data_IF_508443568011
#
_entry.id   IF_508443568011
#
_cell.length_a   1.000
_cell.length_b   1.000
_cell.length_c   1.000
_cell.angle_alpha   90.00
_cell.angle_beta   90.00
_cell.angle_gamma   90.00
#
_symmetry.space_group_name_H-M   'P 1'
#
loop_
_entity.id
_entity.type
_entity.pdbx_description
1 polymer ?
#
# COMPACT_ATOMS: atom_id res chain seq x y z
N UNK A 1 22.53 -9.01 -25.86
CA UNK A 1 21.86 -9.42 -24.35
C UNK A 1 20.64 -8.56 -23.73
N UNK A 2 20.81 -7.33 -23.76
CA UNK A 2 20.14 -6.39 -23.85
C UNK A 2 19.28 -5.79 -24.81
N UNK A 3 18.13 -6.19 -25.08
CA UNK A 3 17.22 -5.99 -26.52
C UNK A 3 16.05 -5.26 -25.40
N UNK A 4 15.20 -4.45 -26.44
CA UNK A 4 13.48 -4.73 -25.91
C UNK A 4 13.04 -6.05 -25.73
N UNK A 5 13.01 -6.80 -27.18
CA UNK A 5 12.63 -8.46 -26.84
C UNK A 5 13.16 -8.58 -25.67
N UNK A 6 14.16 -8.92 -25.05
CA UNK A 6 14.39 -9.55 -23.45
C UNK A 6 13.59 -8.93 -22.48
N UNK A 7 13.69 -7.67 -22.56
CA UNK A 7 12.99 -6.91 -21.77
C UNK A 7 11.39 -6.93 -21.94
N UNK A 8 10.59 -7.56 -23.11
CA UNK A 8 9.40 -7.68 -23.26
C UNK A 8 8.93 -9.07 -22.91
N UNK A 9 9.97 -10.09 -23.02
CA UNK A 9 10.05 -11.77 -23.07
C UNK A 9 10.50 -11.69 -21.17
N UNK A 10 10.86 -10.96 -20.28
CA UNK A 10 10.82 -10.57 -18.81
C UNK A 10 9.68 -10.70 -18.19
N UNK A 11 9.05 -9.50 -18.96
CA UNK A 11 7.83 -9.30 -18.40
C UNK A 11 6.40 -10.37 -18.61
N UNK A 12 6.53 -10.95 -19.63
CA UNK A 12 5.78 -12.01 -20.24
C UNK A 12 5.99 -13.56 -18.58
N UNK A 13 7.50 -13.65 -19.00
CA UNK A 13 7.30 -14.84 -18.30
C UNK A 13 7.44 -14.61 -16.56
N UNK A 14 7.34 -13.19 -15.78
CA UNK A 14 6.85 -12.85 -14.73
C UNK A 14 5.53 -12.46 -14.44
N UNK A 15 4.74 -12.54 -15.88
CA UNK A 15 3.39 -12.40 -15.43
C UNK A 15 2.74 -13.80 -15.61
N UNK A 16 3.46 -14.89 -16.47
CA UNK A 16 3.01 -16.62 -16.21
C UNK A 16 3.69 -17.01 -14.93
N UNK A 17 4.37 -16.31 -14.23
CA UNK A 17 5.02 -16.82 -12.95
C UNK A 17 4.10 -16.12 -11.76
N UNK A 18 3.67 -15.53 -12.29
CA UNK A 18 2.35 -14.38 -11.11
C UNK A 18 0.98 -15.28 -11.23
N UNK A 19 0.66 -15.74 -12.27
CA UNK A 19 -0.71 -16.60 -12.58
C UNK A 19 -0.32 -18.05 -11.96
N UNK A 20 0.56 -18.56 -12.12
CA UNK A 20 0.90 -19.72 -11.43
C UNK A 20 1.04 -19.64 -10.14
N UNK A 21 1.64 -18.84 -9.29
CA UNK A 21 1.66 -18.09 -8.34
C UNK A 21 0.47 -18.26 -7.40
N UNK A 22 -0.84 -17.35 -8.24
CA UNK A 22 -1.75 -17.24 -8.37
C UNK A 22 -2.93 -18.21 -7.88
N UNK A 23 -2.79 -18.96 -8.70
CA UNK A 23 -3.25 -20.49 -9.25
C UNK A 23 -3.27 -21.55 -7.34
N UNK A 24 -1.51 -21.53 -7.55
CA UNK A 24 -1.12 -22.20 -6.03
C UNK A 24 -1.41 -22.21 -4.90
N UNK A 25 -1.49 -20.54 -4.96
CA UNK A 25 -2.20 -19.95 -3.28
C UNK A 25 -3.48 -20.42 -3.59
N UNK A 26 -4.55 -19.88 -4.88
CA UNK A 26 -5.85 -20.27 -4.27
C UNK A 26 -6.10 -22.32 -3.99
N UNK A 27 -5.43 -22.76 -4.75
CA UNK A 27 -5.28 -24.32 -4.66
C UNK A 27 -5.32 -25.02 -3.00
N UNK A 28 -4.02 -23.91 -2.20
CA UNK A 28 -3.63 -24.44 -1.11
C UNK A 28 -4.37 -24.19 -0.51
N UNK A 29 -5.07 -22.81 -0.35
CA UNK A 29 -6.20 -21.95 0.59
C UNK A 29 -7.53 -22.99 0.62
N UNK A 30 -7.90 -23.81 -0.74
CA UNK A 30 -9.16 -24.54 -0.91
C UNK A 30 -8.48 -26.32 -0.31
N UNK A 31 -7.32 -26.38 0.13
CA UNK A 31 -7.45 -27.68 0.80
C UNK A 31 -7.01 -27.53 2.39
N UNK A 32 -6.64 -26.21 2.73
CA UNK A 32 -6.22 -26.10 4.36
C UNK A 32 -7.88 -25.70 4.76
N UNK A 33 -9.14 -25.41 3.89
CA UNK A 33 -10.57 -25.38 4.30
C UNK A 33 -11.27 -26.31 4.53
N UNK A 34 -10.92 -27.74 3.99
CA UNK A 34 -11.26 -28.77 4.32
C UNK A 34 -10.63 -29.21 5.46
N UNK A 35 -9.41 -28.97 5.75
CA UNK A 35 -9.10 -29.19 7.36
C UNK A 35 -9.29 -28.37 8.30
N UNK A 36 -10.15 -29.00 9.47
CA UNK A 36 -10.47 -28.34 10.85
C UNK A 36 -10.44 -26.96 10.78
N UNK A 37 -11.65 -25.86 11.40
CA UNK A 37 -11.39 -25.21 11.34
C UNK A 37 -10.42 -24.49 12.69
N UNK A 38 -9.69 -24.98 13.34
CA UNK A 38 -9.24 -24.62 13.62
C UNK A 38 -7.10 -24.58 13.40
N UNK A 39 -7.13 -24.17 12.30
CA UNK A 39 -6.28 -24.24 11.73
C UNK A 39 -5.23 -22.72 11.67
N UNK A 40 -4.27 -22.57 12.26
CA UNK A 40 -3.83 -20.99 12.16
C UNK A 40 -3.50 -20.47 11.10
N UNK A 41 -3.13 -21.27 9.72
CA UNK A 41 -2.91 -20.80 8.87
C UNK A 41 -4.08 -20.45 8.12
N UNK A 42 -5.02 -20.88 7.96
CA UNK A 42 -6.38 -21.03 7.74
C UNK A 42 -6.74 -19.28 8.56
N UNK A 43 -6.98 -19.42 9.55
CA UNK A 43 -6.76 -18.24 9.96
C UNK A 43 -6.40 -16.85 9.94
N UNK A 44 -5.30 -16.74 9.57
CA UNK A 44 -4.10 -16.08 9.13
C UNK A 44 -4.36 -15.54 7.48
N UNK A 45 -4.79 -16.70 6.45
CA UNK A 45 -5.01 -16.32 5.36
C UNK A 45 -6.87 -15.77 5.29
N UNK A 46 -7.12 -16.18 6.22
CA UNK A 46 -8.61 -15.72 6.20
C UNK A 46 -9.48 -13.97 6.73
N UNK A 47 -7.70 -13.42 7.58
CA UNK A 47 -8.16 -11.96 8.22
C UNK A 47 -6.96 -11.56 6.97
N UNK A 48 -6.59 -11.76 6.34
CA UNK A 48 -5.98 -10.64 5.48
C UNK A 48 -6.75 -10.99 4.21
N UNK A 49 -7.92 -11.36 4.19
CA UNK A 49 -9.15 -11.30 2.95
C UNK A 49 -9.94 -10.92 3.16
N UNK A 50 -10.55 -11.41 4.38
CA UNK A 50 -11.61 -11.11 4.94
C UNK A 50 -12.60 -9.97 4.96
N UNK A 51 -11.71 -8.49 5.33
CA UNK A 51 -12.11 -7.41 5.41
C UNK A 51 -12.75 -6.89 4.37
N UNK A 52 -12.18 -7.04 2.83
CA UNK A 52 -13.13 -6.46 1.87
C UNK A 52 -13.83 -7.30 1.09
N UNK A 53 -14.04 -8.77 1.85
CA UNK A 53 -14.59 -9.31 0.94
C UNK A 53 -16.13 -9.62 1.76
N UNK A 54 -16.14 -8.90 3.27
CA UNK A 54 -17.35 -9.18 3.64
C UNK A 54 -17.72 -7.53 3.58
N UNK A 55 -17.18 -6.79 3.25
CA UNK A 55 -17.48 -5.47 3.10
C UNK A 55 -18.11 -5.46 1.12
N UNK A 56 -17.61 -6.14 0.19
CA UNK A 56 -17.95 -6.42 -1.30
C UNK A 56 -19.64 -7.22 -1.18
N UNK A 57 -19.42 -8.02 0.24
CA UNK A 57 -20.13 -9.27 0.01
C UNK A 57 -21.76 -7.79 0.56
N UNK A 58 -21.83 -6.96 1.42
CA UNK A 58 -22.31 -6.51 1.78
C UNK A 58 -23.08 -5.53 1.02
N UNK A 59 -22.17 -4.83 0.03
CA UNK A 59 -22.30 -3.70 -0.76
C UNK A 59 -23.16 -4.83 -2.06
N UNK A 60 -22.54 -5.61 -2.67
CA UNK A 60 -23.88 -6.67 -3.21
C UNK A 60 -25.05 -6.97 -2.72
N UNK A 61 -25.09 -7.57 -1.14
CA UNK A 61 -26.42 -7.53 -0.89
C UNK A 61 -27.25 -6.37 -1.12
N UNK A 62 -26.61 -4.96 -0.62
CA UNK A 62 -27.60 -3.55 -0.45
C UNK A 62 -27.91 -3.58 -2.11
N UNK A 63 -26.97 -3.92 -3.28
CA UNK A 63 -27.54 -3.65 -4.43
C UNK A 63 -28.42 -4.75 -4.94
N UNK A 64 -28.29 -6.12 -5.09
CA UNK A 64 -29.05 -6.81 -4.62
C UNK A 64 -30.74 -6.43 -4.39
N UNK A 65 -30.65 -5.97 -3.53
CA UNK A 65 -31.86 -5.59 -2.66
C UNK A 65 -32.67 -4.02 -3.23
N UNK A 66 -31.87 -3.30 -4.48
CA UNK A 66 -32.07 -2.18 -4.97
C UNK A 66 -31.46 -0.87 -4.41
N UNK A 67 -30.89 -1.24 -3.15
CA UNK A 67 -30.30 -0.06 -2.68
C UNK A 67 -29.15 0.62 -4.08
N UNK A 68 -29.17 1.97 -4.28
CA UNK A 68 -28.03 2.96 -4.80
C UNK A 68 -26.33 1.72 -4.44
N UNK A 69 -25.90 1.88 -5.96
CA UNK A 69 -24.14 1.49 -5.41
C UNK A 69 -23.56 2.45 -4.77
N UNK A 70 -24.09 3.71 -4.63
CA UNK A 70 -23.34 4.70 -3.96
C UNK A 70 -23.94 4.95 -2.20
N UNK A 71 -24.84 4.72 -2.05
CA UNK A 71 -25.22 4.61 -1.00
C UNK A 71 -25.20 3.13 -0.48
N UNK A 72 -24.58 2.25 -1.12
CA UNK A 72 -24.38 0.65 -0.49
C UNK A 72 -22.83 0.51 0.13
N UNK A 73 -23.16 -0.76 1.41
CA UNK A 73 -21.93 -0.62 2.27
C UNK A 73 -22.17 -0.30 3.65
N UNK A 74 -20.62 -0.68 4.64
CA UNK A 74 -20.49 -0.13 6.10
C UNK A 74 -20.50 1.67 5.81
N UNK A 75 -21.62 2.27 7.07
CA UNK A 75 -21.41 3.79 7.42
C UNK A 75 -19.82 4.06 7.65
N UNK A 76 -18.68 3.50 8.46
CA UNK A 76 -17.75 3.51 8.41
C UNK A 76 -16.50 2.40 7.51
N UNK A 77 -15.89 2.95 6.79
CA UNK A 77 -15.06 1.83 5.83
C UNK A 77 -13.62 2.67 6.06
N UNK A 78 -12.42 1.35 5.73
CA UNK A 78 -11.27 1.79 5.85
C UNK A 78 -10.40 1.57 4.67
N UNK A 79 -11.04 1.56 3.71
CA UNK A 79 -10.42 1.62 2.38
C UNK A 79 -11.89 2.18 1.05
N UNK A 80 -11.67 2.43 0.66
CA UNK A 80 -12.75 2.93 -0.60
C UNK A 80 -13.32 1.54 -1.50
N UNK A 81 -11.83 1.53 -2.50
CA UNK A 81 -12.32 0.95 -3.76
C UNK A 81 -12.21 0.08 -3.75
N UNK A 82 -11.25 -0.82 -3.18
CA UNK A 82 -10.96 -2.02 -3.02
C UNK A 82 -12.13 -3.01 -3.14
N UNK A 83 -12.78 -3.07 -1.81
CA UNK A 83 -14.23 -3.82 -1.80
C UNK A 83 -15.33 -3.39 -2.66
N UNK A 84 -15.41 -2.20 -3.21
CA UNK A 84 -16.45 -1.67 -4.15
C UNK A 84 -16.03 -2.42 -6.07
N UNK A 85 -15.07 -2.74 -6.07
CA UNK A 85 -14.21 -3.31 -7.18
C UNK A 85 -14.72 -4.38 -7.23
N UNK A 86 -14.12 -5.41 -5.88
CA UNK A 86 -14.37 -6.72 -6.09
C UNK A 86 -15.92 -6.90 -6.31
N UNK A 87 -17.27 -6.08 -5.33
CA UNK A 87 -18.20 -6.17 -5.51
C UNK A 87 -18.80 -6.12 -6.86
N UNK A 88 -18.17 -4.98 -7.75
CA UNK A 88 -18.51 -4.66 -9.00
C UNK A 88 -18.04 -5.97 -10.15
N UNK A 89 -17.28 -6.12 -9.90
CA UNK A 89 -16.84 -7.48 -10.13
C UNK A 89 -17.60 -8.99 -10.25
N UNK A 90 -17.99 -9.32 -8.74
CA UNK A 90 -18.52 -10.43 -8.35
C UNK A 90 -20.41 -10.18 -9.07
N UNK A 91 -20.63 -8.85 -8.94
CA UNK A 91 -21.82 -8.47 -9.76
C UNK A 91 -21.93 -8.91 -11.28
N UNK A 92 -21.04 -8.10 -11.84
CA UNK A 92 -21.04 -8.54 -13.39
C UNK A 92 -20.65 -10.04 -13.54
N UNK A 93 -19.93 -10.77 -13.20
CA UNK A 93 -19.75 -11.79 -12.92
C UNK A 93 -20.74 -13.31 -12.82
N UNK A 94 -21.75 -12.76 -11.83
CA UNK A 94 -23.17 -13.67 -11.16
C UNK A 94 -21.78 -14.51 -10.00
N UNK A 95 -21.01 -14.17 -10.23
CA UNK A 95 -20.20 -15.43 -9.04
C UNK A 95 -20.64 -15.03 -7.46
N UNK A 96 -21.09 -16.15 -6.98
CA UNK A 96 -21.08 -15.93 -5.13
C UNK A 96 -20.01 -15.84 -4.38
N UNK A 97 -20.04 -14.74 -3.55
CA UNK A 97 -18.34 -15.06 -2.44
C UNK A 97 -19.13 -15.81 -1.19
N UNK A 98 -19.53 -16.03 -1.01
CA UNK A 98 -20.43 -16.96 0.38
C UNK A 98 -21.12 -18.20 0.01
N UNK A 99 -21.35 -19.05 0.46
CA UNK A 99 -22.24 -19.99 0.04
C UNK A 99 -23.55 -19.49 1.34
N UNK A 100 -24.93 -20.72 0.94
CA UNK A 100 -25.68 -20.23 1.93
C UNK A 100 -25.35 -21.07 3.17
N UNK A 101 -24.61 -21.71 3.95
CA UNK A 101 -23.99 -21.61 5.24
C UNK A 101 -22.80 -20.23 5.38
N UNK A 102 -22.63 -19.44 4.88
CA UNK A 102 -21.75 -18.22 4.93
C UNK A 102 -20.35 -18.77 5.12
N UNK A 103 -20.17 -19.70 4.31
CA UNK A 103 -18.85 -20.07 4.16
C UNK A 103 -18.16 -19.58 3.01
N UNK A 104 -16.87 -19.01 3.24
CA UNK A 104 -16.47 -17.96 2.01
C UNK A 104 -16.36 -19.04 0.63
N UNK A 105 -16.80 -18.80 -0.44
CA UNK A 105 -16.92 -19.84 -1.74
C UNK A 105 -15.21 -19.35 -1.56
N UNK A 106 -14.15 -20.42 -2.10
CA UNK A 106 -13.03 -19.72 -2.75
C UNK A 106 -12.40 -20.05 -4.37
N UNK A 107 -13.11 -21.34 -4.55
CA UNK A 107 -13.30 -20.76 -5.81
C UNK A 107 -13.44 -20.20 -6.88
N UNK A 108 -14.86 -19.33 -7.01
CA UNK A 108 -15.87 -19.34 -7.39
C UNK A 108 -15.05 -17.50 -7.71
N UNK A 109 -14.63 -17.25 -8.91
CA UNK A 109 -14.29 -15.77 -9.04
C UNK A 109 -13.06 -15.03 -8.92
N UNK A 110 -12.66 -16.00 -7.77
CA UNK A 110 -11.37 -15.53 -6.91
C UNK A 110 -10.23 -15.22 -7.79
N UNK A 111 -9.75 -16.47 -8.44
CA UNK A 111 -8.33 -17.02 -9.63
C UNK A 111 -8.31 -15.72 -11.07
N UNK A 112 -9.73 -15.65 -11.08
CA UNK A 112 -9.89 -14.42 -12.33
C UNK A 112 -9.63 -12.85 -11.69
N UNK A 113 -9.99 -13.11 -10.79
CA UNK A 113 -9.93 -11.50 -9.99
C UNK A 113 -8.61 -11.29 -10.05
N UNK A 114 -7.79 -12.33 -9.32
CA UNK A 114 -6.22 -12.04 -9.39
C UNK A 114 -5.83 -11.76 -10.72
N UNK A 115 -5.61 -12.58 -11.40
CA UNK A 115 -5.18 -12.64 -12.75
C UNK A 115 -5.51 -11.27 -13.59
N UNK A 116 -6.88 -10.54 -13.13
CA UNK A 116 -7.16 -9.46 -13.84
C UNK A 116 -6.47 -8.09 -12.63
N UNK A 117 -6.24 -8.46 -11.84
CA UNK A 117 -5.17 -7.45 -11.02
C UNK A 117 -3.91 -7.35 -11.78
N UNK A 118 -3.20 -9.17 -11.53
CA UNK A 118 -2.14 -8.89 -12.26
C UNK A 118 -1.89 -8.63 -13.91
N UNK A 119 -2.64 -8.92 -14.74
CA UNK A 119 -2.53 -8.10 -16.06
C UNK A 119 -2.60 -7.23 -15.97
N UNK A 120 -3.71 -5.99 -15.27
CA UNK A 120 -3.45 -4.14 -14.84
C UNK A 120 -2.12 -3.97 -14.42
N UNK A 121 -1.22 -4.78 -13.69
CA UNK A 121 0.23 -4.08 -13.42
C UNK A 121 1.09 -4.25 -14.43
N UNK A 122 0.55 -5.52 -14.95
CA UNK A 122 2.01 -5.68 -16.21
C UNK A 122 1.76 -5.07 -17.67
N UNK A 123 0.13 -4.35 -17.60
CA UNK A 123 0.16 -3.61 -18.92
C UNK A 123 0.66 -2.32 -18.37
N UNK A 124 0.49 -1.89 -16.54
CA UNK A 124 1.48 -0.60 -16.41
C UNK A 124 2.67 -0.58 -16.29
N UNK A 125 3.51 -1.79 -16.21
CA UNK A 125 4.58 -2.04 -16.56
C UNK A 125 5.24 -2.19 -18.47
N UNK A 126 4.20 -2.39 -18.81
CA UNK A 126 4.57 -2.26 -20.37
C UNK A 126 4.23 -0.91 -20.84
N UNK A 127 3.47 -0.01 -20.70
CA UNK A 127 3.29 1.13 -20.53
C UNK A 127 4.71 1.92 -20.30
N UNK A 128 4.84 1.49 -19.04
CA UNK A 128 6.35 2.34 -18.39
C UNK A 128 7.95 2.09 -19.14
N UNK A 129 7.49 0.87 -20.02
CA UNK A 129 8.67 0.10 -20.53
C UNK A 129 8.83 1.54 -21.99
N UNK A 130 7.53 1.96 -22.62
CA UNK A 130 7.75 2.96 -23.77
C UNK A 130 8.32 3.96 -22.93
N UNK A 131 8.23 4.54 -22.11
CA UNK A 131 8.95 5.54 -21.23
C UNK A 131 10.22 5.80 -20.70
N UNK A 132 10.62 4.48 -19.95
CA UNK A 132 11.81 4.31 -19.92
C UNK A 132 12.73 4.34 -21.00
N UNK A 133 12.48 3.54 -22.24
CA UNK A 133 12.93 3.26 -23.69
C UNK A 133 14.05 4.75 -23.94
N UNK A 134 13.28 5.70 -24.13
CA UNK A 134 13.50 7.42 -24.20
C UNK A 134 14.35 7.79 -23.51
N UNK A 135 14.30 7.23 -22.46
CA UNK A 135 15.56 8.12 -21.33
C UNK A 135 16.64 7.91 -20.56
N UNK A 136 16.52 6.15 -20.97
CA UNK A 136 17.90 5.54 -20.19
C UNK A 136 18.43 4.21 -21.20
N UNK A 137 19.51 3.94 -21.40
CA UNK A 137 19.75 2.44 -22.13
C UNK A 137 19.04 1.57 -21.61
N UNK A 138 19.16 0.90 -22.99
CA UNK A 138 18.35 -0.38 -22.78
C UNK A 138 18.43 -0.95 -21.43
N UNK A 139 20.21 -1.33 -21.05
CA UNK A 139 20.93 -2.19 -19.97
C UNK A 139 20.23 -1.74 -18.58
N UNK A 140 19.94 -0.34 -18.50
CA UNK A 140 19.31 0.15 -17.48
C UNK A 140 17.95 -0.41 -17.33
N UNK A 141 17.20 -0.13 -18.54
CA UNK A 141 16.06 -0.29 -18.90
C UNK A 141 15.59 -1.63 -18.45
N UNK A 142 16.53 -2.66 -18.57
CA UNK A 142 16.48 -4.46 -18.10
C UNK A 142 16.17 -4.64 -16.78
N UNK A 143 17.17 -3.69 -15.97
CA UNK A 143 17.53 -4.21 -14.28
C UNK A 143 16.11 -3.36 -13.78
N UNK A 144 16.00 -2.33 -14.50
CA UNK A 144 14.71 -1.93 -14.08
C UNK A 144 13.16 -2.55 -14.07
N UNK A 145 13.00 -3.36 -14.93
CA UNK A 145 12.10 -4.32 -15.71
C UNK A 145 12.40 -5.59 -14.66
N UNK A 146 13.71 -5.66 -14.99
CA UNK A 146 13.69 -7.03 -13.68
C UNK A 146 13.41 -7.15 -12.11
N UNK A 147 13.74 -5.78 -11.89
CA UNK A 147 12.95 -5.48 -10.16
C UNK A 147 11.46 -5.24 -10.19
N UNK A 148 11.29 -4.39 -11.32
CA UNK A 148 9.75 -4.31 -11.06
C UNK A 148 8.86 -5.58 -11.19
N UNK A 149 9.59 -6.37 -11.87
CA UNK A 149 9.01 -7.48 -12.12
C UNK A 149 8.73 -8.76 -11.45
N UNK A 150 10.07 -8.94 -10.60
CA UNK A 150 10.48 -10.22 -10.20
C UNK A 150 10.96 -9.59 -8.17
N UNK A 151 11.08 -8.27 -8.12
CA UNK A 151 11.27 -8.39 -6.69
C UNK A 151 10.20 -8.91 -5.92
N UNK A 152 10.90 -9.48 -4.91
CA UNK A 152 9.84 -10.82 -4.01
C UNK A 152 9.05 -9.81 -3.44
N UNK A 153 9.10 -8.79 -2.95
CA UNK A 153 8.08 -7.90 -2.20
C UNK A 153 7.34 -7.55 -2.95
N UNK A 154 7.41 -7.16 -4.45
CA UNK A 154 6.38 -6.42 -5.20
C UNK A 154 5.34 -7.96 -5.42
N UNK A 155 6.25 -9.09 -6.00
CA UNK A 155 5.64 -10.09 -7.02
C UNK A 155 4.68 -11.08 -5.93
N UNK A 156 4.99 -10.53 -4.41
CA UNK A 156 4.02 -11.81 -3.89
C UNK A 156 2.74 -11.28 -4.10
N UNK A 157 2.60 -9.77 -3.95
CA UNK A 157 1.24 -9.46 -3.74
C UNK A 157 0.09 -9.48 -4.72
N UNK A 158 1.09 -10.34 -5.93
CA UNK A 158 -0.28 -10.52 -7.27
C UNK A 158 -0.93 -11.59 -6.73
N UNK A 159 -0.29 -12.70 -5.98
CA UNK A 159 -0.87 -13.37 -5.23
C UNK A 159 -2.04 -13.32 -4.64
N UNK A 160 -1.98 -11.97 -3.80
CA UNK A 160 -2.43 -11.52 -2.80
C UNK A 160 -4.04 -10.09 -2.63
N UNK A 161 -4.48 -10.36 -1.88
CA UNK A 161 -5.94 -9.32 -2.01
C UNK A 161 -5.83 -8.29 -1.29
N UNK A 162 -4.60 -8.03 -0.53
CA UNK A 162 -4.00 -7.14 -0.27
C UNK A 162 -4.37 -5.61 -0.88
N UNK A 163 -4.17 -4.41 -0.62
CA UNK A 163 -4.61 -3.11 -1.33
C UNK A 163 -3.45 -3.20 -2.52
N UNK A 164 -2.50 -2.93 -1.85
CA UNK A 164 -1.12 -3.30 -2.60
C UNK A 164 -1.14 -3.50 -4.03
N UNK A 165 -1.88 -4.97 -4.80
CA UNK A 165 -1.74 -6.04 -5.42
C UNK A 165 -2.90 -4.28 -6.38
N UNK A 166 -3.78 -3.84 -5.90
CA UNK A 166 -4.07 -2.42 -6.94
C UNK A 166 -3.67 -1.13 -6.77
N UNK A 167 -2.91 -0.71 -5.80
CA UNK A 167 -2.02 0.67 -6.02
C UNK A 167 -0.81 0.23 -7.08
N UNK A 168 -0.27 -0.58 -6.87
CA UNK A 168 0.89 -0.98 -7.58
C UNK A 168 0.59 -0.40 -9.48
N UNK A 169 -0.21 -1.08 -9.82
CA UNK A 169 -0.46 -0.31 -11.64
C UNK A 169 -0.58 0.93 -11.57
N UNK A 170 -1.40 1.82 -10.33
CA UNK A 170 -1.37 3.27 -10.47
C UNK A 170 -0.28 3.71 -10.14
N UNK A 171 0.76 3.52 -9.30
CA UNK A 171 2.33 4.02 -9.37
C UNK A 171 2.95 3.78 -9.96
N UNK A 172 3.04 2.82 -11.08
CA UNK A 172 3.58 2.57 -12.32
C UNK A 172 3.50 3.29 -13.11
N UNK A 173 1.91 3.85 -13.41
CA UNK A 173 1.69 4.82 -14.48
C UNK A 173 1.68 6.16 -13.69
N UNK A 174 1.50 6.29 -12.71
CA UNK A 174 2.13 7.65 -12.06
C UNK A 174 3.68 8.08 -12.30
N UNK A 175 4.31 7.27 -12.18
CA UNK A 175 5.75 7.13 -11.88
C UNK A 175 6.46 7.70 -13.53
N UNK A 176 5.72 6.80 -14.58
CA UNK A 176 5.61 6.58 -16.03
C UNK A 176 5.45 7.78 -16.34
N UNK A 177 4.40 9.16 -15.77
CA UNK A 177 3.64 10.14 -16.06
C UNK A 177 4.48 11.01 -15.86
N UNK A 178 5.24 10.93 -14.34
CA UNK A 178 6.37 11.86 -13.41
C UNK A 178 7.67 11.80 -14.48
N UNK A 179 7.89 11.04 -14.46
CA UNK A 179 9.20 10.68 -15.95
C UNK A 179 9.13 11.33 -17.30
N UNK A 180 7.82 11.63 -18.09
CA UNK A 180 7.56 12.53 -19.12
C UNK A 180 7.41 13.93 -18.88
N UNK A 181 8.82 14.19 -19.84
CA UNK A 181 8.80 15.95 -19.71
C UNK A 181 7.80 16.96 -20.18
N UNK A 182 7.60 16.38 -21.09
CA UNK A 182 5.87 16.95 -21.82
C UNK A 182 4.61 17.20 -20.45
N UNK A 183 5.17 18.64 -20.33
CA UNK A 183 4.09 18.42 -18.94
C UNK A 183 2.96 19.68 -19.86
N UNK A 184 1.92 19.19 -19.83
CA UNK A 184 0.54 20.50 -19.81
C UNK A 184 -0.22 20.00 -19.11
N UNK A 185 -1.78 20.81 -19.33
CA UNK A 185 -2.15 20.93 -17.93
C UNK A 185 -3.14 19.45 -17.87
N UNK A 186 -3.78 18.73 -18.90
CA UNK A 186 -4.09 17.83 -18.71
C UNK A 186 -4.11 16.48 -18.26
N UNK A 187 -2.02 16.51 -18.59
CA UNK A 187 -1.47 15.39 -17.68
C UNK A 187 -1.52 15.72 -16.22
N UNK A 188 -1.39 17.00 -15.87
CA UNK A 188 -1.07 17.07 -14.34
C UNK A 188 -2.66 16.75 -14.11
N UNK A 189 -3.73 16.98 -14.39
CA UNK A 189 -5.28 16.61 -14.12
C UNK A 189 -5.10 15.16 -14.21
N UNK A 190 -4.42 14.43 -14.54
CA UNK A 190 -4.39 13.13 -15.26
C UNK A 190 -3.97 12.58 -13.89
N UNK A 191 -2.24 13.02 -13.48
CA UNK A 191 -1.62 12.93 -12.21
C UNK A 191 -2.64 12.96 -10.79
N UNK A 192 -3.43 14.00 -10.88
CA UNK A 192 -4.13 14.05 -9.86
C UNK A 192 -5.11 13.06 -9.77
N UNK A 193 -5.93 13.13 -10.97
CA UNK A 193 -6.85 12.07 -10.60
C UNK A 193 -6.42 10.95 -10.48
N UNK A 194 -5.31 9.76 -10.84
CA UNK A 194 -4.22 8.87 -10.48
C UNK A 194 -4.19 8.99 -9.06
N UNK A 195 -3.30 9.90 -8.08
CA UNK A 195 -3.35 10.03 -6.89
C UNK A 195 -4.46 9.92 -5.88
N UNK A 196 -6.06 10.40 -6.74
CA UNK A 196 -7.13 10.65 -6.18
C UNK A 196 -7.49 8.88 -5.91
N UNK A 197 -7.35 8.15 -7.45
CA UNK A 197 -8.23 6.99 -7.12
C UNK A 197 -6.67 6.24 -5.91
N UNK A 198 -5.61 6.29 -6.31
CA UNK A 198 -4.50 5.85 -5.05
C UNK A 198 -4.90 5.88 -4.00
N UNK A 199 -5.72 7.02 -3.53
CA UNK A 199 -5.88 7.37 -2.27
C UNK A 199 -7.14 7.15 -1.67
N UNK A 200 -7.96 6.19 -2.56
CA UNK A 200 -9.01 5.68 -2.34
C UNK A 200 -8.66 4.12 -2.21
N UNK A 201 -7.56 3.33 -2.71
CA UNK A 201 -7.15 2.51 -1.89
C UNK A 201 -6.42 2.20 -1.29
N UNK A 202 -4.84 3.59 -0.64
CA UNK A 202 -4.35 3.66 0.61
C UNK A 202 -4.39 5.36 0.75
N UNK A 203 -4.89 5.28 2.43
CA UNK A 203 -4.52 6.54 2.37
C UNK A 203 -3.43 7.22 2.51
N UNK A 204 -2.01 6.52 2.54
CA UNK A 204 -1.05 7.19 2.72
C UNK A 204 -0.61 7.95 1.72
N UNK A 205 -1.01 7.82 0.19
CA UNK A 205 -1.15 8.32 -0.51
C UNK A 205 -0.97 9.90 -0.38
N UNK A 206 -1.61 10.29 0.76
CA UNK A 206 -1.31 11.93 1.03
C UNK A 206 0.44 12.14 1.24
N UNK A 207 1.04 11.53 1.52
CA UNK A 207 2.74 11.54 1.63
C UNK A 207 3.20 12.08 0.08
N UNK A 208 2.22 11.50 -1.14
CA UNK A 208 3.30 11.97 -2.35
C UNK A 208 2.84 13.58 -2.77
N UNK A 209 1.41 14.17 -2.10
CA UNK A 209 1.17 15.09 -2.52
C UNK A 209 2.26 16.65 -2.32
N UNK A 210 2.75 16.68 -1.16
CA UNK A 210 3.53 17.21 -0.40
C UNK A 210 5.13 16.89 -1.51
N UNK A 211 6.37 16.05 -1.43
CA UNK A 211 7.23 16.39 -2.41
C UNK A 211 6.58 16.11 -3.85
N UNK A 212 5.51 15.76 -4.27
CA UNK A 212 5.19 16.03 -5.58
C UNK A 212 5.32 17.84 -5.87
N UNK A 213 4.10 18.72 -5.09
CA UNK A 213 3.88 19.94 -5.59
C UNK A 213 5.45 20.73 -5.32
N UNK A 214 6.34 20.14 -4.22
CA UNK A 214 7.71 21.08 -4.09
C UNK A 214 8.50 20.61 -5.61
N UNK A 215 8.15 19.38 -6.42
CA UNK A 215 8.51 18.69 -7.92
C UNK A 215 8.14 19.88 -9.01
N UNK A 216 7.22 20.22 -8.77
CA UNK A 216 6.25 21.25 -9.68
C UNK A 216 7.17 22.36 -9.76
N UNK A 217 7.03 22.92 -8.32
CA UNK A 217 8.19 24.07 -7.81
C UNK A 217 9.61 24.07 -8.53
N UNK A 218 9.95 23.13 -7.81
CA UNK A 218 11.70 22.96 -8.68
C UNK A 218 11.36 23.23 -10.54
N UNK A 219 10.57 22.34 -10.95
CA UNK A 219 10.09 22.55 -12.35
C UNK A 219 10.12 23.53 -13.14
N UNK A 220 8.77 24.48 -12.73
CA UNK A 220 8.02 25.15 -13.07
C UNK A 220 8.56 26.64 -12.58
N UNK A 221 9.24 26.72 -11.21
CA UNK A 221 9.54 28.15 -10.44
C UNK A 221 8.49 28.81 -10.44
N UNK A 222 8.64 29.90 -10.09
CA UNK A 222 7.64 31.26 -10.24
C UNK A 222 6.54 30.53 -11.53
N UNK A 223 6.14 29.68 -12.68
CA UNK A 223 5.21 29.00 -13.70
C UNK A 223 4.63 28.06 -12.65
N UNK A 224 4.71 27.58 -11.42
CA UNK A 224 4.33 26.24 -10.63
C UNK A 224 3.13 25.97 -10.61
N UNK A 225 2.33 27.30 -10.15
CA UNK A 225 0.79 27.73 -9.62
C UNK A 225 0.24 27.03 -10.74
N UNK A 226 0.32 27.33 -11.92
CA UNK A 226 -0.85 26.24 -13.00
C UNK A 226 -0.83 24.86 -13.18
N UNK A 227 0.11 24.43 -13.03
CA UNK A 227 0.59 22.87 -12.94
C UNK A 227 0.22 21.80 -11.34
N UNK A 228 0.41 22.79 -10.47
CA UNK A 228 0.04 22.42 -8.90
C UNK A 228 -1.73 22.67 -8.88
N UNK A 229 -2.47 23.92 -9.27
CA UNK A 229 -3.88 23.95 -9.70
C UNK A 229 -4.23 22.40 -10.22
N UNK A 230 -3.79 22.41 -11.32
CA UNK A 230 -4.23 21.53 -12.35
C UNK A 230 -4.31 20.01 -11.87
N UNK A 231 -2.99 19.89 -11.38
CA UNK A 231 -3.14 18.22 -10.44
C UNK A 231 -3.94 18.38 -8.90
N UNK A 232 -4.42 19.68 -8.21
CA UNK A 232 -5.21 20.20 -7.26
C UNK A 232 -6.72 19.56 -8.19
N UNK A 233 -7.07 20.24 -9.09
CA UNK A 233 -8.67 19.81 -9.67
C UNK A 233 -8.54 18.59 -9.83
N UNK A 234 -7.33 17.81 -10.59
CA UNK A 234 -7.59 16.23 -10.58
C UNK A 234 -7.98 15.34 -9.23
N UNK A 235 -7.23 15.58 -8.08
CA UNK A 235 -7.33 15.17 -6.91
C UNK A 235 -8.39 15.45 -6.47
N UNK A 236 -8.88 16.18 -6.58
CA UNK A 236 -10.17 16.86 -5.78
C UNK A 236 -11.50 15.86 -6.76
N UNK A 237 -11.25 16.25 -7.70
CA UNK A 237 -12.20 15.66 -8.23
C UNK A 237 -12.86 14.14 -7.24
N UNK A 238 -11.58 13.23 -7.32
CA UNK A 238 -12.11 11.85 -6.01
C UNK A 238 -12.75 12.25 -5.15
N UNK A 239 -12.10 13.13 -4.63
CA UNK A 239 -12.67 13.58 -3.43
C UNK A 239 -14.35 14.16 -3.16
N UNK A 240 -14.70 14.69 -4.08
CA UNK A 240 -16.07 15.17 -4.18
C UNK A 240 -16.90 13.65 -4.67
N UNK A 241 -16.51 12.81 -5.42
CA UNK A 241 -17.12 11.19 -5.39
C UNK A 241 -17.28 10.58 -4.27
N UNK A 242 -16.17 10.34 -3.02
CA UNK A 242 -15.58 9.95 -2.09
C UNK A 242 -17.11 11.19 -1.34
N UNK A 243 -17.19 12.34 -1.14
CA UNK A 243 -18.06 12.92 -0.45
C UNK A 243 -19.64 12.72 -1.16
N UNK A 244 -19.56 12.70 -2.20
CA UNK A 244 -21.16 12.58 -2.57
C UNK A 244 -21.55 11.09 -1.90
N UNK A 245 -20.44 9.99 -2.38
CA UNK A 245 -20.74 8.72 -1.17
C UNK A 245 -21.24 8.55 0.45
N UNK A 246 -20.93 9.23 0.48
CA UNK A 246 -21.14 9.66 2.05
C UNK A 246 -21.93 10.80 2.19
N UNK A 247 -22.41 11.24 1.65
CA UNK A 247 -23.43 12.08 1.51
C UNK A 247 -24.71 11.03 1.50
N UNK A 248 -24.74 10.55 0.23
CA UNK A 248 -25.87 9.70 0.08
C UNK A 248 -26.60 8.53 1.13
N UNK A 249 -25.25 8.14 1.60
CA UNK A 249 -25.13 7.07 2.81
C UNK A 249 -25.31 7.23 3.61
N UNK A 250 -24.68 8.59 4.29
CA UNK A 250 -24.86 8.88 5.96
C UNK A 250 -25.22 10.62 6.28
N UNK A 251 -25.68 10.95 5.05
CA UNK A 251 -26.42 12.42 5.02
C UNK A 251 -24.95 13.29 5.56
N UNK A 252 -23.84 13.31 5.54
CA UNK A 252 -22.45 14.29 5.62
C UNK A 252 -21.32 14.12 4.79
N UNK A 253 -21.16 15.34 4.17
CA UNK A 253 -20.29 15.36 3.12
C UNK A 253 -19.27 15.12 3.91
N UNK A 254 -18.72 13.78 4.01
CA UNK A 254 -17.14 13.36 4.98
C UNK A 254 -16.45 13.38 3.64
N UNK A 255 -14.94 13.63 3.73
CA UNK A 255 -14.14 13.44 2.55
C UNK A 255 -13.04 12.69 2.47
N UNK A 256 -13.18 11.54 3.89
CA UNK A 256 -11.81 11.54 4.00
C UNK A 256 -12.70 10.02 4.92
N UNK A 257 -12.19 8.43 4.69
CA UNK A 257 -12.20 7.32 4.81
C UNK A 257 -11.94 7.64 6.65
N UNK A 258 -12.39 6.43 7.23
CA UNK A 258 -12.50 6.53 8.43
C UNK A 258 -11.58 6.02 9.20
N UNK A 259 -10.68 4.93 8.75
CA UNK A 259 -9.52 4.46 9.00
C UNK A 259 -8.66 4.78 9.34
N UNK A 260 -8.14 6.28 8.09
CA UNK A 260 -7.10 7.44 8.61
C UNK A 260 -7.20 8.15 10.20
N UNK A 261 -8.25 7.98 11.03
CA UNK A 261 -8.72 8.85 11.82
C UNK A 261 -8.15 7.63 13.23
N UNK A 262 -8.00 6.54 12.92
CA UNK A 262 -7.72 5.59 13.96
C UNK A 262 -5.99 4.98 13.46
N UNK A 263 -5.71 5.13 12.46
CA UNK A 263 -4.08 4.27 12.30
C UNK A 263 -3.42 4.95 13.41
N UNK A 264 -2.83 6.31 13.73
CA UNK A 264 -2.12 7.32 14.34
C UNK A 264 -2.32 6.54 15.80
N UNK A 265 -3.44 6.61 16.46
CA UNK A 265 -4.10 6.24 17.58
C UNK A 265 -3.41 4.80 18.12
N UNK A 266 -3.39 3.67 16.90
CA UNK A 266 -3.41 2.44 17.21
C UNK A 266 -1.75 2.09 16.99
N UNK A 267 -1.35 2.42 15.99
CA UNK A 267 -0.41 1.98 15.56
C UNK A 267 1.01 2.69 15.97
N UNK A 268 1.11 4.14 16.13
CA UNK A 268 2.33 5.14 16.37
C UNK A 268 1.94 6.36 18.16
N UNK A 269 0.71 6.73 18.51
CA UNK A 269 0.51 7.08 19.18
C UNK A 269 1.29 6.60 20.86
N UNK A 270 0.69 5.39 20.75
CA UNK A 270 0.98 4.31 21.98
C UNK A 270 2.69 4.46 22.20
N UNK A 271 3.30 4.34 21.19
CA UNK A 271 4.96 4.09 20.95
C UNK A 271 5.23 5.16 21.70
N UNK A 272 5.42 6.73 21.26
CA UNK A 272 5.16 8.05 21.68
C UNK A 272 5.56 7.87 22.80
N UNK A 273 3.90 7.64 23.51
CA UNK A 273 3.62 7.89 24.84
C UNK A 273 4.49 6.95 25.65
N UNK A 274 4.73 5.51 25.23
CA UNK A 274 5.69 4.95 25.82
C UNK A 274 6.81 5.15 26.72
N UNK A 275 7.89 5.64 25.46
CA UNK A 275 8.15 6.43 25.36
C UNK A 275 9.32 7.61 25.85
N UNK A 276 8.18 8.39 25.90
CA UNK A 276 7.98 9.98 26.79
C UNK A 276 8.01 9.55 28.28
N UNK A 277 7.30 8.44 28.49
CA UNK A 277 6.94 8.08 30.23
C UNK A 277 7.57 7.05 30.36
N UNK A 278 8.62 6.48 29.91
CA UNK A 278 9.47 5.41 30.37
C UNK A 278 8.71 4.09 30.75
N UNK A 279 7.43 4.02 29.90
CA UNK A 279 6.64 3.02 30.12
C UNK A 279 6.76 1.85 29.12
N UNK A 280 6.45 0.64 28.94
CA UNK A 280 6.02 -0.60 28.11
C UNK A 280 4.74 0.20 27.06
N UNK A 281 5.01 -0.54 26.05
CA UNK A 281 3.63 -0.05 25.18
C UNK A 281 2.64 -0.36 25.44
N UNK A 282 2.45 -2.44 26.01
CA UNK A 282 1.31 -2.81 26.64
C UNK A 282 0.52 -1.52 27.63
N UNK A 283 2.05 -0.74 28.50
CA UNK A 283 1.53 0.12 29.92
C UNK A 283 0.23 1.52 28.94
N UNK A 284 1.60 2.05 28.01
CA UNK A 284 0.74 2.94 26.95
C UNK A 284 -0.26 2.99 26.73
N UNK A 285 -0.55 1.92 25.92
CA UNK A 285 -1.78 1.46 25.41
C UNK A 285 -2.88 1.50 26.48
N UNK A 286 -2.68 0.72 28.07
CA UNK A 286 -3.32 0.73 28.80
C UNK A 286 -4.90 2.13 29.16
N UNK A 287 -3.20 3.09 29.68
CA UNK A 287 -3.45 4.55 29.97
C UNK A 287 -3.94 5.00 29.07
N UNK A 288 -4.18 4.80 27.83
CA UNK A 288 -4.70 5.44 26.24
C UNK A 288 -6.15 5.05 26.41
N UNK A 289 -6.29 3.82 26.54
CA UNK A 289 -7.60 3.13 26.67
C UNK A 289 -8.66 3.63 28.08
N UNK A 290 -7.65 3.64 29.27
CA UNK A 290 -8.26 4.05 30.13
C UNK A 290 -8.80 5.59 30.43
N UNK A 291 -7.91 6.98 29.56
CA UNK A 291 -8.48 7.64 29.23
C UNK A 291 -9.59 8.32 28.42
N UNK A 292 -9.47 7.17 27.28
CA UNK A 292 -10.29 6.72 26.10
C UNK A 292 -12.02 6.74 26.65
N UNK A 293 -11.95 5.46 27.53
CA UNK A 293 -13.11 5.34 27.98
C UNK A 293 -13.27 6.76 29.63
N UNK A 294 -12.64 7.26 30.05
CA UNK A 294 -13.12 8.34 30.58
C UNK A 294 -13.92 9.25 29.86
N UNK A 295 -13.31 9.47 28.89
CA UNK A 295 -13.45 10.34 28.13
C UNK A 295 -15.53 10.25 27.39
N UNK A 296 -15.65 8.88 27.25
CA UNK A 296 -16.67 8.20 26.38
C UNK A 296 -17.70 8.86 27.28
N UNK A 297 -17.56 8.25 29.29
CA UNK A 297 -18.49 8.42 30.36
C UNK A 297 -18.27 10.19 29.94
N UNK A 298 -17.50 10.79 30.39
CA UNK A 298 -18.05 12.30 30.63
C UNK A 298 -18.45 13.11 29.58
N UNK A 299 -18.67 12.45 28.17
CA UNK A 299 -19.15 13.07 27.43
C UNK A 299 -20.48 12.26 26.39
N UNK A 300 -20.98 11.13 27.50
CA UNK A 300 -22.22 10.54 27.49
C UNK A 300 -22.06 10.12 25.78
N UNK A 301 -21.09 9.12 25.49
CA UNK A 301 -20.89 8.87 24.14
C UNK A 301 -21.63 7.34 24.26
N UNK A 302 -22.82 7.11 23.21
CA UNK A 302 -23.21 5.70 23.24
C UNK A 302 -22.51 5.15 21.97
N UNK A 303 -21.71 4.17 22.27
CA UNK A 303 -20.89 3.32 21.17
C UNK A 303 -20.95 2.27 21.85
N UNK A 304 -20.97 1.02 21.03
CA UNK A 304 -21.06 -0.53 21.18
C UNK A 304 -19.64 -0.88 20.37
N UNK A 305 -18.42 -1.74 21.30
CA UNK A 305 -17.04 -2.16 20.81
C UNK A 305 -17.26 -3.68 20.08
N UNK A 306 -16.52 -3.98 19.45
CA UNK A 306 -16.84 -5.44 18.46
C UNK A 306 -15.45 -6.04 19.85
N UNK A 307 -14.47 -5.38 20.06
CA UNK A 307 -13.49 -6.05 21.30
C UNK A 307 -13.33 -5.23 22.23
N UNK A 308 -12.54 -5.48 23.65
CA UNK A 308 -11.95 -5.16 24.61
C UNK A 308 -11.36 -3.48 24.31
N UNK A 309 -11.02 -3.17 23.03
CA UNK A 309 -9.92 -2.98 22.64
C UNK A 309 -10.10 -1.31 22.23
N UNK A 310 -11.40 -1.32 22.12
CA UNK A 310 -12.03 0.10 22.15
C UNK A 310 -11.89 0.35 20.93
N UNK A 311 -11.46 -0.32 19.95
CA UNK A 311 -10.80 0.45 18.20
C UNK A 311 -12.10 -0.40 17.25
N UNK A 312 -13.17 -0.93 17.35
CA UNK A 312 -13.72 -1.73 16.30
C UNK A 312 -15.55 -1.03 17.02
N UNK A 313 -15.75 0.31 16.58
CA UNK A 313 -17.43 0.29 16.64
C UNK A 313 -18.57 -0.84 16.26
N UNK A 314 -19.42 -1.08 16.88
CA UNK A 314 -20.27 -2.14 16.18
C UNK A 314 -21.39 -1.77 16.26
N UNK A 315 -22.04 -0.49 17.35
CA UNK A 315 -22.91 0.03 17.42
C UNK A 315 -23.39 1.43 17.84
N UNK A 316 -24.36 1.96 18.03
CA UNK A 316 -24.07 3.51 18.27
C UNK A 316 -24.17 4.51 17.34
N UNK A 317 -25.39 5.55 17.73
CA UNK A 317 -26.04 6.57 16.64
C UNK A 317 -24.38 7.04 16.01
N UNK A 318 -24.66 7.24 15.10
CA UNK A 318 -23.86 8.34 13.83
C UNK A 318 -22.67 9.25 14.52
N UNK A 319 -23.18 10.27 15.03
CA UNK A 319 -23.11 11.59 15.74
C UNK A 319 -22.35 11.01 16.70
N UNK A 320 -22.59 9.91 17.60
CA UNK A 320 -21.52 9.16 18.88
C UNK A 320 -20.10 8.76 18.10
N UNK A 321 -20.38 7.91 16.85
CA UNK A 321 -18.99 7.36 16.62
C UNK A 321 -18.27 8.30 15.74
N UNK A 322 -18.44 9.84 15.10
CA UNK A 322 -17.86 10.60 14.38
C UNK A 322 -17.21 11.29 15.38
N UNK A 323 -17.84 11.56 16.69
CA UNK A 323 -17.03 12.46 17.99
C UNK A 323 -16.05 11.28 18.33
N UNK A 324 -16.63 10.44 18.93
CA UNK A 324 -15.44 9.01 18.71
C UNK A 324 -14.05 9.18 18.02
N UNK A 325 -14.31 8.85 17.20
CA UNK A 325 -13.14 9.28 15.87
C UNK A 325 -12.51 10.13 15.80
N UNK A 326 -13.33 11.56 16.05
CA UNK A 326 -12.61 12.62 16.11
C UNK A 326 -11.84 12.76 17.11
N UNK A 327 -11.95 12.59 18.75
CA UNK A 327 -11.17 12.02 19.93
C UNK A 327 -10.02 11.37 19.64
N UNK A 328 -10.31 10.08 19.08
CA UNK A 328 -8.99 9.72 18.59
C UNK A 328 -7.88 9.64 18.04
N UNK A 329 -8.46 10.55 16.97
CA UNK A 329 -7.58 11.28 15.84
C UNK A 329 -6.85 12.46 16.86
N UNK A 330 -7.63 13.59 17.42
CA UNK A 330 -7.34 14.70 18.17
C UNK A 330 -6.15 14.04 18.93
N UNK A 331 -6.39 12.93 19.98
CA UNK A 331 -5.74 12.39 20.70
C UNK A 331 -4.35 12.09 20.50
N UNK A 332 -4.48 11.12 19.38
CA UNK A 332 -2.95 10.88 18.76
C UNK A 332 -2.54 12.01 18.68
N UNK A 333 -2.87 12.91 17.24
CA UNK A 333 -1.92 14.09 16.97
C UNK A 333 -1.89 15.21 17.79
N UNK A 334 -2.34 15.34 19.26
CA UNK A 334 -1.38 15.93 20.34
C UNK A 334 -0.29 14.99 21.23
N UNK A 335 -0.57 13.66 21.16
CA UNK A 335 0.88 13.14 21.43
C UNK A 335 1.91 13.52 20.53
N UNK A 336 1.48 13.53 19.73
CA UNK A 336 2.66 13.10 18.45
C UNK A 336 3.35 14.39 18.29
N UNK A 337 2.39 15.76 18.26
CA UNK A 337 3.03 16.84 17.62
C UNK A 337 3.49 17.50 19.27
N UNK A 338 3.10 17.58 20.37
CA UNK A 338 3.80 17.74 21.44
C UNK A 338 5.01 17.07 22.07
N UNK A 339 5.38 16.07 21.26
CA UNK A 339 6.81 15.00 21.27
C UNK A 339 7.34 15.35 20.05
N UNK A 340 7.83 16.03 19.48
CA UNK A 340 8.01 16.10 17.91
C UNK A 340 9.33 15.56 17.89
N UNK A 341 10.45 15.52 18.64
CA UNK A 341 11.68 14.47 18.99
C UNK A 341 11.83 13.04 19.11
N UNK A 342 10.49 12.94 19.87
CA UNK A 342 10.42 11.73 20.11
C UNK A 342 9.65 11.02 18.72
N UNK A 343 8.76 11.60 18.82
CA UNK A 343 7.67 10.98 17.23
C UNK A 343 8.75 10.80 16.21
N UNK A 344 9.81 11.83 15.70
CA UNK A 344 11.20 11.95 15.29
C UNK A 344 11.58 10.53 14.62
N UNK A 345 12.57 10.56 16.00
CA UNK A 345 13.18 9.38 16.93
C UNK A 345 12.35 8.18 16.33
N UNK A 346 11.54 7.67 17.07
CA UNK A 346 10.57 6.91 16.84
C UNK A 346 10.41 5.92 16.01
N UNK A 347 9.63 7.01 14.62
CA UNK A 347 9.40 6.99 13.07
C UNK A 347 10.50 6.62 12.75
N UNK A 348 11.74 7.11 12.55
CA UNK A 348 13.08 6.49 12.20
C UNK A 348 13.52 5.08 12.60
N UNK A 349 13.37 4.88 14.13
CA UNK A 349 13.97 3.90 14.40
C UNK A 349 13.27 2.47 13.96
N UNK A 350 12.10 2.75 14.14
CA UNK A 350 11.17 1.27 13.62
C UNK A 350 11.01 1.43 11.99
N UNK A 351 11.39 2.60 11.27
CA UNK A 351 12.24 2.53 10.02
C UNK A 351 12.89 1.73 9.25
N UNK A 352 13.74 1.82 10.29
CA UNK A 352 15.79 1.15 10.25
C UNK A 352 15.27 0.06 10.69
N UNK A 353 14.32 -0.71 11.58
CA UNK A 353 14.12 -1.70 12.07
C UNK A 353 13.56 -3.16 10.83
N UNK A 354 12.41 -1.85 10.11
CA UNK A 354 11.69 -2.29 8.94
C UNK A 354 12.49 -2.34 7.80
N UNK A 355 13.27 -1.94 7.56
CA UNK A 355 14.22 -1.99 5.83
C UNK A 355 15.00 -3.38 6.31
N UNK A 356 15.85 -3.70 7.81
CA UNK A 356 16.77 -4.34 7.60
C UNK A 356 16.01 -5.58 8.32
N UNK A 357 15.88 -5.78 9.31
CA UNK A 357 15.26 -6.59 10.25
C UNK A 357 14.51 -7.75 10.36
N UNK A 358 13.22 -6.70 9.51
CA UNK A 358 12.01 -7.40 9.14
C UNK A 358 11.08 -6.89 7.92
N UNK A 359 12.05 -6.79 6.83
CA UNK A 359 11.53 -6.88 5.41
C UNK A 359 10.15 -8.26 4.90
N UNK A 360 8.87 -7.27 4.92
CA UNK A 360 7.85 -7.77 4.46
C UNK A 360 7.65 -9.45 3.68
N UNK A 361 8.79 -9.34 3.22
CA UNK A 361 8.77 -10.33 1.92
C UNK A 361 9.11 -11.61 2.07
N UNK A 362 9.79 -12.13 2.93
CA UNK A 362 9.71 -13.77 2.91
C UNK A 362 8.45 -14.61 3.98
N UNK A 363 7.76 -13.71 4.09
CA UNK A 363 6.84 -13.87 5.50
C UNK A 363 5.85 -14.67 4.54
N UNK A 364 5.66 -14.72 2.84
CA UNK A 364 4.72 -15.06 2.40
C UNK A 364 5.32 -16.05 1.93
N UNK A 365 6.39 -15.94 1.19
CA UNK A 365 7.17 -17.07 0.86
C UNK A 365 7.32 -18.34 1.50
N UNK A 366 7.33 -18.04 2.51
CA UNK A 366 7.23 -19.29 3.62
C UNK A 366 5.92 -19.68 3.87
N UNK A 367 4.72 -19.55 3.52
CA UNK A 367 3.23 -19.72 3.73
C UNK A 367 3.07 -20.66 2.24
N UNK A 368 3.96 -20.23 1.05
CA UNK A 368 3.97 -21.14 -0.26
C UNK A 368 4.42 -22.28 -0.12
N UNK A 369 6.27 -22.01 0.23
CA UNK A 369 7.17 -23.04 0.90
C UNK A 369 6.92 -24.17 1.78
N UNK A 370 5.98 -23.95 3.10
CA UNK A 370 5.72 -24.50 4.13
C UNK A 370 5.54 -25.85 4.03
N UNK A 371 5.97 -27.13 4.38
CA UNK A 371 5.46 -28.24 4.86
C UNK A 371 4.65 -28.16 5.92
N UNK A 372 3.18 -28.04 6.09
CA UNK A 372 2.51 -27.86 7.01
C UNK A 372 2.87 -26.84 8.63
N UNK A 373 2.10 -25.83 7.81
CA UNK A 373 2.42 -24.50 8.53
C UNK A 373 1.87 -23.68 9.66
N UNK A 374 1.82 -24.73 10.94
CA UNK A 374 2.16 -24.03 11.93
C UNK A 374 3.08 -23.06 11.62
N UNK A 375 3.03 -21.86 11.79
CA UNK A 375 4.00 -20.35 12.10
C UNK A 375 4.34 -20.80 13.40
N UNK A 376 5.41 -21.44 13.42
CA UNK A 376 6.48 -22.00 14.56
C UNK A 376 7.66 -20.96 14.24
N UNK A 377 6.93 -19.49 14.47
CA UNK A 377 7.90 -18.23 14.60
C UNK A 377 9.20 -18.52 14.94
N UNK A 378 9.41 -19.63 15.97
CA UNK A 378 11.23 -19.34 16.36
C UNK A 378 11.91 -20.01 15.28
N UNK A 379 11.79 -21.28 14.77
CA UNK A 379 12.93 -21.91 13.83
C UNK A 379 13.34 -21.42 12.45
N UNK A 380 11.59 -21.50 11.61
CA UNK A 380 11.97 -21.14 10.59
C UNK A 380 12.43 -19.52 10.20
N UNK A 381 11.72 -19.11 11.03
CA UNK A 381 11.93 -17.59 11.01
C UNK A 381 13.69 -17.03 11.24
N UNK A 382 14.23 -17.84 12.09
CA UNK A 382 15.62 -17.45 12.54
C UNK A 382 16.31 -18.22 11.51
N UNK A 383 16.03 -18.93 11.01
CA UNK A 383 17.15 -19.78 9.72
C UNK A 383 17.30 -18.64 8.47
N UNK A 384 16.12 -17.91 8.40
CA UNK A 384 16.66 -16.97 7.13
C UNK A 384 16.52 -15.48 7.03
N UNK A 385 16.36 -15.32 8.70
CA UNK A 385 16.90 -13.81 8.95
C UNK A 385 18.30 -13.15 8.12
N UNK A 386 19.41 -14.27 8.22
CA UNK A 386 20.48 -13.80 7.40
C UNK A 386 20.14 -13.55 5.92
N UNK A 387 20.00 -14.50 5.69
CA UNK A 387 19.72 -14.60 3.99
C UNK A 387 19.14 -12.84 3.28
N UNK A 388 17.38 -12.63 4.30
CA UNK A 388 16.64 -11.36 4.41
C UNK A 388 17.88 -10.14 4.28
N UNK A 389 18.47 -9.96 5.43
CA UNK A 389 19.76 -9.19 5.88
C UNK A 389 20.23 -8.91 4.57
N UNK A 390 21.07 -10.20 4.04
CA UNK A 390 21.89 -9.62 3.09
C UNK A 390 21.66 -9.43 1.87
N UNK A 391 20.30 -9.96 1.27
CA UNK A 391 19.35 -9.78 0.20
C UNK A 391 19.09 -8.43 0.34
N UNK A 392 18.56 -7.65 1.03
CA UNK A 392 18.31 -6.33 1.67
C UNK A 392 19.43 -5.42 1.71
N UNK A 393 20.65 -5.83 2.24
CA UNK A 393 22.01 -5.06 2.44
C UNK A 393 22.24 -4.76 0.86
N UNK A 394 22.58 -5.88 -0.03
CA UNK A 394 22.81 -6.14 -1.11
C UNK A 394 21.89 -4.81 -1.81
N UNK A 395 20.85 -5.28 -2.32
CA UNK A 395 19.60 -4.00 -3.20
C UNK A 395 19.92 -3.10 -2.46
N UNK A 396 19.96 -2.24 -1.37
CA UNK A 396 20.21 -1.16 -0.57
C UNK A 396 21.64 -0.47 -1.18
N UNK A 397 22.84 -1.35 -1.54
CA UNK A 397 24.39 -0.91 -1.73
C UNK A 397 24.10 -0.81 -3.38
N UNK A 398 23.14 -1.34 -4.00
CA UNK A 398 22.67 -0.97 -5.21
C UNK A 398 22.34 0.17 -5.79
N UNK A 399 21.17 0.40 -4.58
CA UNK A 399 20.29 1.44 -5.06
C UNK A 399 20.98 2.58 -4.47
N UNK A 400 22.42 2.56 -3.61
CA UNK A 400 22.55 3.62 -3.09
C UNK A 400 23.95 4.43 -4.81
N UNK A 401 24.33 2.78 -5.26
CA UNK A 401 25.59 3.38 -5.86
C UNK A 401 24.39 3.62 -7.10
N UNK A 402 23.05 3.20 -7.80
CA UNK A 402 22.54 4.06 -8.73
C UNK A 402 22.10 5.78 -8.35
N UNK A 403 22.04 5.74 -7.37
CA UNK A 403 21.50 7.23 -7.02
C UNK A 403 23.05 8.27 -7.14
N UNK A 404 24.32 7.95 -6.61
CA UNK A 404 25.23 8.55 -6.90
C UNK A 404 25.60 8.27 -8.52
N UNK A 405 25.57 7.28 -9.41
CA UNK A 405 25.42 7.40 -10.51
C UNK A 405 24.11 7.94 -11.09
N UNK A 406 23.11 8.62 -10.46
CA UNK A 406 22.12 9.42 -11.44
C UNK A 406 22.59 10.84 -10.74
N UNK A 407 23.05 11.21 -9.97
CA UNK A 407 23.30 12.17 -9.75
C UNK A 407 23.57 13.52 -10.44
N UNK A 408 24.66 13.07 -11.86
CA UNK A 408 25.03 13.70 -12.62
C UNK A 408 24.10 13.59 -13.75
N UNK A 409 23.01 12.91 -13.97
CA UNK A 409 22.03 12.50 -14.91
C UNK A 409 20.88 13.46 -15.04
N UNK A 410 20.19 13.26 -13.79
CA UNK A 410 19.00 13.34 -13.42
C UNK A 410 18.73 14.38 -11.78
N UNK A 411 18.98 15.17 -12.16
CA UNK A 411 19.40 15.96 -10.60
C UNK A 411 17.99 16.33 -10.12
N UNK A 412 17.06 17.04 -10.70
CA UNK A 412 15.71 17.10 -10.48
C UNK A 412 14.21 16.12 -10.10
N UNK A 413 14.61 15.08 -11.01
CA UNK A 413 14.07 13.69 -10.91
C UNK A 413 14.34 13.01 -9.87
N UNK A 414 15.91 12.83 -9.63
CA UNK A 414 16.24 12.37 -8.68
C UNK A 414 15.59 12.54 -7.10
N UNK A 415 15.66 14.09 -6.87
CA UNK A 415 15.53 14.43 -5.94
C UNK A 415 13.99 14.55 -5.22
N UNK A 416 13.33 14.51 -6.33
CA UNK A 416 11.74 14.14 -6.28
C UNK A 416 11.50 12.65 -6.24
N UNK A 417 12.14 11.48 -6.61
CA UNK A 417 12.29 10.25 -6.54
C UNK A 417 12.93 9.75 -4.76
N UNK A 418 13.64 10.69 -4.19
CA UNK A 418 14.58 10.52 -3.06
C UNK A 418 13.08 10.93 -2.05
N UNK A 419 12.71 11.94 -2.13
CA UNK A 419 11.94 12.25 -1.62
C UNK A 419 10.75 11.61 -1.30
N UNK A 420 9.67 10.95 -1.97
CA UNK A 420 8.48 10.20 -1.92
C UNK A 420 9.12 8.80 -1.20
N UNK A 421 10.58 8.22 -1.88
CA UNK A 421 11.40 7.24 -1.29
C UNK A 421 11.20 7.33 0.24
N UNK A 422 11.82 8.49 0.72
CA UNK A 422 12.05 8.95 2.16
C UNK A 422 11.08 9.04 3.11
N UNK A 423 9.68 10.02 2.24
CA UNK A 423 8.27 9.88 2.71
C UNK A 423 7.82 8.57 3.15
N UNK A 424 7.87 7.46 2.36
CA UNK A 424 7.54 6.72 2.56
C UNK A 424 8.14 5.53 3.28
N UNK A 425 9.57 5.80 3.39
CA UNK A 425 9.97 5.04 4.17
C UNK A 425 10.11 5.23 5.90
N UNK A 426 10.17 6.67 6.53
CA UNK A 426 9.69 7.43 7.62
C UNK A 426 8.79 7.85 7.76
N UNK A 427 7.65 7.90 7.25
CA UNK A 427 6.56 8.19 7.93
C UNK A 427 5.33 7.23 7.36
N UNK A 428 5.01 6.77 6.49
CA UNK A 428 4.15 5.17 6.37
C UNK A 428 5.01 3.93 6.79
N UNK A 429 5.71 3.58 6.66
CA UNK A 429 6.81 2.77 7.24
C UNK A 429 7.03 2.76 9.18
N UNK A 430 7.83 4.13 9.29
CA UNK A 430 7.82 4.42 10.31
C UNK A 430 6.73 4.64 11.53
N UNK A 431 5.31 5.21 10.92
CA UNK A 431 4.30 5.67 11.53
C UNK A 431 3.49 4.27 11.94
N UNK A 432 3.56 3.40 10.60
CA UNK A 432 2.32 2.68 10.96
C UNK A 432 2.61 1.48 11.30
N UNK A 433 4.45 1.20 11.70
CA UNK A 433 4.97 0.15 12.08
C UNK A 433 4.47 -1.16 11.09
N UNK A 434 4.40 -1.19 10.50
CA UNK A 434 3.84 -2.40 9.59
C UNK A 434 4.98 -2.48 7.88
N UNK A 435 5.89 -3.30 7.69
CA UNK A 435 7.28 -3.40 6.96
C UNK A 435 6.45 -3.27 5.46
N UNK A 436 4.85 -3.78 5.16
CA UNK A 436 4.52 -3.93 4.00
C UNK A 436 4.46 -2.29 2.82
N UNK A 437 4.23 -1.38 3.93
CA UNK A 437 3.88 0.02 3.90
C UNK A 437 5.13 0.51 3.57
N UNK A 438 6.54 -0.39 3.24
CA UNK A 438 7.56 0.67 2.36
C UNK A 438 7.59 -0.33 1.12
N UNK A 439 6.84 -1.29 0.82
CA UNK A 439 7.05 -2.36 -0.73
C UNK A 439 6.61 -0.55 -1.99
N UNK A 440 5.65 0.20 -1.84
CA UNK A 440 5.30 1.34 -2.19
C UNK A 440 7.01 1.72 -2.99
N UNK A 441 7.45 2.12 -1.79
CA UNK A 441 9.36 2.91 -1.97
C UNK A 441 10.04 2.00 -3.00
N UNK A 442 9.72 1.04 -3.19
CA UNK A 442 10.82 0.13 -3.95
C UNK A 442 10.20 0.48 -5.56
N UNK A 443 9.12 0.66 -5.84
CA UNK A 443 8.07 1.15 -7.39
C UNK A 443 9.67 2.44 -7.55
N UNK A 444 9.55 3.87 -6.89
CA UNK A 444 10.92 4.43 -7.08
C UNK A 444 12.11 4.33 -6.95
N UNK A 445 12.93 3.70 -6.33
CA UNK A 445 13.65 2.72 -5.72
C UNK A 445 14.56 2.26 -7.57
N UNK A 446 13.64 1.50 -7.74
CA UNK A 446 13.72 0.22 -8.89
C UNK A 446 14.36 1.26 -10.35
N UNK A 447 14.37 2.46 -10.24
CA UNK A 447 15.27 3.34 -11.08
C UNK A 447 16.89 3.26 -10.80
N UNK A 448 16.57 3.55 -9.36
CA UNK A 448 18.06 3.70 -8.98
C UNK A 448 18.49 2.17 -9.06
N UNK A 449 17.93 1.00 -8.43
CA UNK A 449 18.47 -0.33 -8.56
C UNK A 449 18.79 -0.78 -10.41
N UNK A 450 18.30 -0.21 -11.05
CA UNK A 450 18.44 -0.45 -12.73
C UNK A 450 20.12 0.46 -13.05
N UNK A 451 20.22 1.63 -12.52
CA UNK A 451 21.19 2.72 -12.57
C UNK A 451 22.34 2.07 -12.00
N UNK A 452 22.06 1.77 -11.04
CA UNK A 452 23.30 0.97 -9.82
C UNK A 452 23.83 -0.25 -10.32
N UNK A 453 23.08 -1.49 -10.93
CA UNK A 453 22.89 -2.42 -11.71
C UNK A 453 24.29 -2.13 -13.01
N UNK A 454 23.81 -1.28 -13.93
CA UNK A 454 24.12 -0.84 -14.86
C UNK A 454 25.54 -0.46 -14.78
N UNK A 455 25.79 0.33 -13.48
CA UNK A 455 27.15 0.82 -13.08
C UNK A 455 27.87 -0.08 -12.98
N UNK A 456 27.72 -0.82 -11.71
CA UNK A 456 28.32 -2.10 -11.62
C UNK A 456 29.07 -3.27 -12.91
N UNK A 457 28.28 -3.34 -13.48
CA UNK A 457 28.27 -4.19 -15.27
C UNK A 457 29.23 -3.40 -16.17
N UNK A 458 29.14 -2.17 -15.74
CA UNK A 458 30.40 -1.26 -16.65
C UNK A 458 31.36 -0.92 -16.04
N UNK A 459 31.47 -1.11 -14.89
CA UNK A 459 32.76 -0.79 -14.31
C UNK A 459 33.94 -2.05 -14.52
N UNK A 460 33.31 -3.35 -15.50
CA UNK A 460 33.98 -4.00 -15.89
C UNK A 460 34.66 -4.21 -17.28
N UNK A 461 34.29 -3.01 -18.11
CA UNK A 461 34.40 -2.83 -19.29
C UNK A 461 35.85 -1.84 -19.51
N UNK A 462 37.03 -2.20 -19.67
CA UNK A 462 38.28 -1.02 -20.46
C UNK A 462 37.27 0.06 -21.34
N UNK A 463 37.38 1.33 -20.65
CA UNK A 463 37.01 2.31 -21.99
C UNK A 463 37.46 2.31 -22.87
N UNK A 464 37.10 1.78 -23.93
CA UNK A 464 37.67 1.72 -25.10
C UNK A 464 37.29 2.51 -26.38
N UNK A 465 36.87 3.65 -25.58
CA UNK A 465 36.54 4.98 -26.06
C UNK A 465 37.06 6.00 -25.64
N UNK A 466 38.39 6.43 -25.75
CA UNK A 466 39.25 7.27 -26.05
C UNK A 466 39.63 7.95 -27.34
#
# INVERSE_FOLDING_TARGET
MYSRSSIYLTIIIAFLASVLLSYHYISKYDRLKTSTNNNPEYAMIKSAVVNHWVEADRILKDIKSGKNYFASGKEHYDEFLPPRLLALYYYITGYEIYDSKMNLIVNNGKLPYLIIKTLLYYLALLYFCKKIFSIFPLKNCFFIILFLALEPSIFQYHSSFWNESLFFPFEILLLSLLLDRSRNISKNILIGFILGIMFTVSQEIFLYIIPLIFYLFILFKKKSIKPILSLMVGYLLIFIVIGFHNYKRIGELNLIPDGSRTALYIYFAPHVLAEKNNLSETQARKKMKEQTKIWIEKNNIDVTFSTTDFIGIIGGSKKNKNKYYDYLQKTSLKIIITNPFISIKRAFKQSLHHLVLNPVHIKYFYQFAGKGGVYNKSETHKKWIPIRIIYSVVIYLVVFLGIIYSLKRMKKEIIFLLMISVAFIVFATGWAGIPRHFVPALIFLSIFFGNGMAAILNSNTPDISK
#
